data_IF_474730009119
#
_entry.id   IF_474730009119
#
_cell.length_a   1.000
_cell.length_b   1.000
_cell.length_c   1.000
_cell.angle_alpha   90.00
_cell.angle_beta   90.00
_cell.angle_gamma   90.00
#
_symmetry.space_group_name_H-M   'P 1'
#
loop_
_entity.id
_entity.type
_entity.pdbx_description
1 polymer ?
#
# COMPACT_ATOMS: atom_id res chain seq x y z
N UNK A 1 75.88 24.98 1.32
CA UNK A 1 74.27 24.53 1.17
C UNK A 1 74.19 23.42 0.24
N UNK A 2 74.34 21.97 1.53
CA UNK A 2 75.11 20.33 0.44
C UNK A 2 73.56 20.35 -0.22
N UNK A 3 74.70 19.59 -1.13
CA UNK A 3 73.41 18.58 -2.26
C UNK A 3 73.37 17.17 -1.87
N UNK A 4 73.51 16.76 -0.55
CA UNK A 4 73.60 15.48 0.31
C UNK A 4 71.76 15.07 0.44
N UNK A 5 71.30 16.47 1.44
CA UNK A 5 70.36 15.79 1.84
C UNK A 5 68.96 15.77 0.79
N UNK A 6 68.85 16.09 -0.38
CA UNK A 6 68.00 15.76 -1.38
C UNK A 6 67.54 14.00 -1.70
N UNK A 7 68.42 13.88 -1.90
CA UNK A 7 68.53 12.02 -2.41
C UNK A 7 68.03 11.60 -1.45
N UNK A 8 68.26 11.28 -0.21
CA UNK A 8 67.97 10.86 1.01
C UNK A 8 66.65 10.64 1.14
N UNK A 9 65.22 12.08 0.99
CA UNK A 9 64.23 12.12 1.37
C UNK A 9 63.38 11.25 -0.33
N UNK A 10 64.07 11.13 -1.18
CA UNK A 10 63.45 10.38 -2.24
C UNK A 10 63.53 8.90 -2.10
N UNK A 11 64.53 7.96 -1.26
CA UNK A 11 64.54 6.89 -0.94
C UNK A 11 63.51 6.50 0.11
N UNK A 12 62.95 7.04 1.22
CA UNK A 12 61.76 6.96 2.16
C UNK A 12 60.70 7.11 1.43
N UNK A 13 60.47 8.16 0.09
CA UNK A 13 59.26 7.81 0.03
C UNK A 13 58.70 7.01 -0.47
N UNK A 14 59.79 6.01 -1.61
CA UNK A 14 59.58 4.90 -2.36
C UNK A 14 59.32 3.79 -1.58
N UNK A 15 60.18 3.79 -0.40
CA UNK A 15 59.71 2.33 0.57
C UNK A 15 58.29 2.72 1.33
N UNK A 16 57.63 4.20 1.56
CA UNK A 16 56.18 4.06 1.67
C UNK A 16 55.41 3.34 0.76
N UNK A 17 55.63 3.76 -0.55
CA UNK A 17 54.40 3.14 -1.26
C UNK A 17 54.89 1.67 -1.73
N UNK A 18 55.71 1.19 -1.64
CA UNK A 18 56.14 -0.33 -1.95
C UNK A 18 55.31 -1.04 -0.43
N UNK A 19 55.16 -0.36 0.78
CA UNK A 19 54.83 -1.15 1.92
C UNK A 19 52.93 -0.83 1.80
N UNK A 20 52.60 0.30 1.02
CA UNK A 20 51.16 0.16 0.90
C UNK A 20 50.24 -0.40 -0.10
N UNK A 21 51.43 -0.87 -1.68
CA UNK A 21 50.72 -2.78 -1.96
C UNK A 21 50.44 -3.49 -2.14
N UNK A 22 51.24 -4.05 -0.70
CA UNK A 22 51.11 -5.35 -0.15
C UNK A 22 50.03 -5.46 1.28
N UNK A 23 49.27 -4.69 1.36
CA UNK A 23 48.45 -4.29 2.30
C UNK A 23 47.14 -4.78 1.32
N UNK A 24 46.49 -6.23 1.23
CA UNK A 24 45.40 -6.48 0.28
C UNK A 24 44.25 -6.23 0.89
N UNK A 25 43.31 -6.15 -0.38
CA UNK A 25 42.06 -5.44 -0.38
C UNK A 25 41.05 -6.01 0.85
N UNK A 26 41.60 -6.78 1.82
CA UNK A 26 41.03 -7.44 3.02
C UNK A 26 40.85 -6.47 4.11
N UNK A 27 41.83 -5.71 4.07
CA UNK A 27 41.70 -4.60 5.51
C UNK A 27 40.72 -3.51 5.43
N UNK A 28 41.00 -2.60 4.37
CA UNK A 28 40.23 -1.66 3.80
C UNK A 28 38.85 -1.52 4.43
N UNK A 29 38.02 -2.34 4.21
CA UNK A 29 37.38 -2.90 4.68
C UNK A 29 36.73 -3.50 6.05
N UNK A 30 37.55 -3.50 7.24
CA UNK A 30 36.67 -3.81 8.38
C UNK A 30 36.91 -2.88 9.14
N UNK A 31 36.67 -1.33 8.82
CA UNK A 31 36.18 -0.08 9.45
C UNK A 31 35.20 0.63 9.28
N UNK A 32 34.23 -0.10 8.16
CA UNK A 32 33.00 0.80 8.23
C UNK A 32 31.92 -0.12 8.64
N UNK A 33 31.82 -1.22 9.41
CA UNK A 33 30.92 -2.03 10.04
C UNK A 33 30.95 -2.16 11.30
N UNK A 34 31.06 -1.04 12.13
CA UNK A 34 30.17 -0.82 13.54
C UNK A 34 29.53 0.67 13.80
N UNK A 35 28.99 0.55 13.08
CA UNK A 35 27.61 1.23 13.21
C UNK A 35 26.66 0.60 14.68
N UNK A 36 27.03 1.16 15.76
CA UNK A 36 25.98 0.20 16.82
C UNK A 36 24.80 0.01 16.68
N UNK A 37 23.70 -1.27 16.63
CA UNK A 37 23.15 -2.01 16.14
C UNK A 37 21.54 -1.20 16.74
N UNK A 38 21.27 0.05 16.61
CA UNK A 38 20.18 0.92 17.39
C UNK A 38 19.36 -0.16 16.30
N UNK A 39 19.21 -1.20 16.11
CA UNK A 39 18.09 -1.17 15.09
C UNK A 39 16.12 -2.08 16.55
N UNK A 40 16.39 -1.48 17.61
CA UNK A 40 15.52 -1.29 18.57
C UNK A 40 14.12 -0.50 17.70
N UNK A 41 14.73 0.35 17.05
CA UNK A 41 13.95 1.58 16.47
C UNK A 41 12.70 1.39 15.47
N UNK A 42 12.22 0.14 15.02
CA UNK A 42 10.86 -0.51 14.32
C UNK A 42 9.98 -1.65 14.67
N UNK A 43 10.42 -2.17 16.02
CA UNK A 43 9.03 -2.90 16.74
C UNK A 43 7.48 -2.05 17.44
N UNK A 44 8.32 -0.50 16.87
CA UNK A 44 6.75 0.78 16.72
C UNK A 44 6.15 -0.12 15.23
N UNK A 45 5.12 -1.14 15.76
CA UNK A 45 3.78 -1.14 15.17
C UNK A 45 3.87 0.13 15.42
N UNK A 46 2.92 1.15 14.79
CA UNK A 46 1.98 2.53 14.99
C UNK A 46 1.55 1.36 15.07
N UNK A 47 0.93 0.60 15.51
CA UNK A 47 -0.64 0.60 16.52
C UNK A 47 -0.91 2.00 16.72
N UNK A 48 -1.14 3.05 15.74
CA UNK A 48 -1.88 3.99 16.15
C UNK A 48 -3.29 3.41 17.14
N UNK A 49 -2.80 3.14 18.09
CA UNK A 49 -3.95 3.45 19.39
C UNK A 49 -5.28 4.27 18.77
N UNK A 50 -6.27 3.87 18.51
CA UNK A 50 -7.51 4.30 17.41
C UNK A 50 -7.29 5.65 17.69
N UNK A 51 -6.68 6.80 17.32
CA UNK A 51 -6.20 7.81 18.14
C UNK A 51 -7.59 8.87 18.66
N UNK A 52 -7.90 9.68 19.64
CA UNK A 52 -9.07 10.15 20.23
C UNK A 52 -9.37 11.09 18.78
N UNK A 53 -8.45 10.80 17.43
CA UNK A 53 -8.96 11.81 16.58
C UNK A 53 -10.44 10.75 15.47
N UNK A 54 -9.99 9.87 15.56
CA UNK A 54 -10.42 8.60 15.06
C UNK A 54 -11.78 8.26 15.15
N UNK A 55 -11.95 8.43 16.80
CA UNK A 55 -13.14 8.27 17.68
C UNK A 55 -14.00 9.05 17.52
N UNK A 56 -13.20 10.37 18.18
CA UNK A 56 -14.32 11.51 18.19
C UNK A 56 -14.56 12.41 17.01
N UNK A 57 -13.34 12.73 16.26
CA UNK A 57 -13.04 13.60 15.49
C UNK A 57 -14.22 13.43 13.93
N UNK A 58 -13.87 12.29 13.72
CA UNK A 58 -14.63 11.38 12.42
C UNK A 58 -16.08 11.38 12.68
N UNK A 59 -16.59 10.35 13.79
CA UNK A 59 -18.24 10.83 14.07
C UNK A 59 -18.68 12.50 14.09
N UNK A 60 -18.06 13.11 14.73
CA UNK A 60 -18.10 14.12 14.79
C UNK A 60 -18.46 15.56 13.48
N UNK A 61 -17.42 14.99 12.67
CA UNK A 61 -17.32 15.86 11.16
C UNK A 61 -18.65 14.74 10.71
N UNK A 62 -19.26 13.90 10.90
CA UNK A 62 -19.79 12.48 10.02
C UNK A 62 -21.50 13.60 10.46
N UNK A 63 -21.62 13.58 11.87
CA UNK A 63 -22.79 14.13 12.36
C UNK A 63 -23.24 15.96 11.84
N UNK A 64 -21.54 16.54 11.68
CA UNK A 64 -21.77 17.80 10.78
C UNK A 64 -22.50 18.17 9.75
N UNK A 65 -21.28 17.23 9.22
CA UNK A 65 -21.87 16.74 7.79
C UNK A 65 -23.65 16.36 6.95
N UNK A 66 -24.38 15.45 8.48
CA UNK A 66 -25.33 15.27 8.64
C UNK A 66 -26.20 16.16 8.82
N UNK A 67 -25.69 16.92 9.67
CA UNK A 67 -26.77 18.18 9.89
C UNK A 67 -26.92 19.25 9.10
N UNK A 68 -25.96 19.20 8.38
CA UNK A 68 -25.85 20.43 7.60
C UNK A 68 -26.50 19.99 5.74
N UNK A 69 -26.50 18.61 5.97
CA UNK A 69 -27.57 18.23 4.70
C UNK A 69 -29.01 18.43 5.16
N UNK A 70 -29.56 17.77 6.39
CA UNK A 70 -30.57 17.58 7.08
C UNK A 70 -31.23 18.92 7.18
N UNK A 71 -30.32 19.83 7.59
CA UNK A 71 -30.74 21.52 7.51
C UNK A 71 -31.16 22.13 6.13
N UNK A 72 -29.98 22.04 5.24
CA UNK A 72 -30.49 21.87 3.30
C UNK A 72 -31.57 21.26 2.80
N UNK A 73 -31.72 20.33 3.14
CA UNK A 73 -33.04 19.85 2.96
C UNK A 73 -34.29 20.49 3.25
N UNK A 74 -34.86 20.37 4.77
CA UNK A 74 -35.74 20.86 5.17
C UNK A 74 -35.59 22.63 4.97
N UNK A 75 -34.59 23.62 4.50
CA UNK A 75 -34.81 24.42 4.25
C UNK A 75 -35.43 24.31 2.57
N UNK A 76 -34.99 23.76 1.85
CA UNK A 76 -35.35 23.57 0.71
C UNK A 76 -36.96 23.11 0.54
N UNK A 77 -37.58 22.11 1.59
CA UNK A 77 -38.40 21.81 1.65
C UNK A 77 -39.49 22.96 2.18
N UNK A 78 -39.01 23.99 2.80
CA UNK A 78 -39.93 24.91 3.30
C UNK A 78 -40.17 26.49 2.16
N UNK A 79 -39.01 26.34 1.63
CA UNK A 79 -39.11 27.39 0.65
C UNK A 79 -40.06 27.18 -0.31
N UNK A 80 -40.07 25.56 -1.10
CA UNK A 80 -40.74 25.23 -2.04
C UNK A 80 -42.11 24.84 -1.78
N UNK A 81 -42.76 24.64 -0.29
CA UNK A 81 -44.08 24.81 0.31
C UNK A 81 -44.28 26.05 0.08
N UNK A 82 -43.66 27.25 1.13
CA UNK A 82 -44.03 28.35 0.91
C UNK A 82 -44.51 28.91 -0.22
N UNK A 83 -43.46 29.13 -1.86
CA UNK A 83 -43.77 29.55 -2.67
C UNK A 83 -44.59 28.67 -3.66
N UNK A 84 -45.30 27.77 -2.86
CA UNK A 84 -46.52 26.96 -3.80
C UNK A 84 -47.99 27.34 -3.28
N UNK A 85 -47.69 28.09 -2.36
CA UNK A 85 -48.86 28.52 -1.24
C UNK A 85 -48.65 30.45 -1.61
N UNK A 86 -47.93 30.91 -2.01
CA UNK A 86 -47.90 32.42 -2.30
C UNK A 86 -48.69 32.87 -3.46
N UNK A 87 -48.35 31.66 -4.29
CA UNK A 87 -48.84 32.67 -5.89
C UNK A 87 -48.67 31.36 -7.03
N UNK A 88 -49.52 30.73 -7.08
CA UNK A 88 -49.27 29.35 -8.45
C UNK A 88 -48.73 30.05 -9.89
N UNK A 89 -48.27 30.99 -10.22
CA UNK A 89 -48.43 31.40 -11.21
C UNK A 89 -47.20 32.11 -11.41
N UNK A 90 -46.28 31.79 -10.11
CA UNK A 90 -44.75 32.08 -10.60
C UNK A 90 -43.92 30.26 -10.31
N UNK A 91 -44.04 30.04 -11.45
CA UNK A 91 -43.26 28.50 -11.32
C UNK A 91 -41.87 28.36 -11.15
N UNK A 92 -41.00 29.52 -11.55
CA UNK A 92 -39.83 29.21 -11.06
C UNK A 92 -39.30 28.89 -10.10
N UNK A 93 -39.95 29.09 -8.54
CA UNK A 93 -39.14 29.33 -7.56
C UNK A 93 -39.00 27.41 -7.45
N UNK A 94 -40.57 26.90 -7.76
CA UNK A 94 -41.01 26.05 -7.37
C UNK A 94 -39.86 24.74 -8.11
N UNK A 95 -39.63 25.08 -9.57
CA UNK A 95 -38.76 24.78 -10.21
C UNK A 95 -37.51 24.79 -10.19
N UNK A 96 -36.68 25.51 -9.47
CA UNK A 96 -35.40 25.86 -9.00
C UNK A 96 -35.59 24.47 -7.42
N UNK A 97 -36.57 24.75 -6.54
CA UNK A 97 -36.45 24.02 -5.47
C UNK A 97 -36.30 22.19 -5.75
N UNK A 98 -37.50 21.77 -6.68
CA UNK A 98 -36.82 20.54 -7.49
C UNK A 98 -35.71 20.05 -8.09
N UNK A 99 -35.36 20.93 -8.78
CA UNK A 99 -34.24 20.92 -9.40
C UNK A 99 -32.93 20.92 -7.98
N UNK A 100 -32.87 21.64 -6.96
CA UNK A 100 -32.26 21.97 -6.13
C UNK A 100 -32.20 20.66 -5.10
N UNK A 101 -33.57 19.92 -5.13
CA UNK A 101 -33.76 18.37 -4.21
C UNK A 101 -32.71 17.14 -5.26
N UNK A 102 -33.38 17.73 -6.39
CA UNK A 102 -32.75 16.42 -7.33
C UNK A 102 -30.99 16.22 -7.44
N UNK A 103 -30.58 17.58 -7.62
CA UNK A 103 -29.03 17.64 -7.24
C UNK A 103 -28.50 17.48 -5.90
N UNK A 104 -29.15 17.86 -4.79
CA UNK A 104 -28.59 17.86 -3.64
C UNK A 104 -28.79 15.90 -3.25
N UNK A 105 -29.76 14.77 -3.31
CA UNK A 105 -29.98 13.99 -3.63
C UNK A 105 -29.21 13.59 -4.24
N UNK A 106 -28.74 13.61 -5.72
CA UNK A 106 -27.62 12.62 -6.57
C UNK A 106 -26.61 13.22 -5.32
N UNK A 107 -25.72 14.35 -5.15
CA UNK A 107 -24.48 14.45 -4.28
C UNK A 107 -24.82 13.33 -2.95
N UNK A 108 -25.74 13.59 -2.15
CA UNK A 108 -25.72 12.28 -1.26
C UNK A 108 -25.81 11.24 -1.62
N UNK A 109 -26.33 11.14 -2.94
CA UNK A 109 -26.37 9.13 -2.69
C UNK A 109 -24.84 9.11 -3.59
N UNK A 110 -23.97 10.06 -4.19
CA UNK A 110 -22.76 9.84 -4.54
C UNK A 110 -21.31 9.77 -3.27
N UNK A 111 -22.07 10.91 -2.45
CA UNK A 111 -21.41 10.44 -0.85
C UNK A 111 -21.73 9.29 0.09
N UNK A 112 -23.09 9.02 0.05
CA UNK A 112 -23.09 7.96 1.02
C UNK A 112 -22.45 6.55 0.11
N UNK A 113 -22.79 6.35 -1.25
CA UNK A 113 -21.81 5.32 -2.09
C UNK A 113 -20.39 5.56 -2.32
N UNK A 114 -19.82 6.73 -1.95
CA UNK A 114 -18.61 6.91 -1.77
C UNK A 114 -17.85 6.72 -0.47
N UNK A 115 -18.70 7.25 0.23
CA UNK A 115 -18.08 6.52 2.19
C UNK A 115 -18.48 5.45 2.38
N UNK A 116 -17.20 4.39 2.93
CA UNK A 116 -17.15 2.76 3.27
C UNK A 116 -18.00 2.50 3.55
N UNK A 117 -19.12 3.77 4.85
CA UNK A 117 -20.40 3.17 4.96
C UNK A 117 -21.66 2.50 4.86
N UNK A 118 -21.64 3.11 3.36
CA UNK A 118 -22.66 1.74 2.41
C UNK A 118 -22.02 0.63 2.16
N UNK A 119 -20.55 0.12 2.45
CA UNK A 119 -20.49 -0.93 2.36
C UNK A 119 -20.60 -1.90 3.62
N UNK A 120 -20.52 -1.02 4.63
CA UNK A 120 -20.13 -1.61 5.78
C UNK A 120 -21.94 -1.91 6.33
N UNK A 121 -22.83 -0.90 5.96
CA UNK A 121 -24.34 -1.48 6.13
C UNK A 121 -24.56 -2.53 5.23
N UNK A 122 -24.43 -2.86 4.01
CA UNK A 122 -24.32 -4.29 3.03
C UNK A 122 -24.03 -5.27 3.57
N UNK A 123 -22.82 -5.09 3.48
CA UNK A 123 -22.55 -6.10 4.79
C UNK A 123 -22.72 -6.82 6.06
N UNK A 124 -23.22 -5.57 7.17
CA UNK A 124 -23.98 -5.98 7.86
C UNK A 124 -25.53 -6.80 7.69
N UNK A 125 -26.04 -6.04 6.44
CA UNK A 125 -26.96 -6.71 6.38
C UNK A 125 -27.23 -7.86 5.64
N UNK A 126 -26.10 -8.36 4.53
CA UNK A 126 -25.72 -9.26 3.75
C UNK A 126 -25.20 -10.95 5.21
N UNK A 127 -24.88 -10.37 6.36
CA UNK A 127 -24.30 -11.16 6.92
C UNK A 127 -25.91 -11.56 7.97
N UNK A 128 -26.35 -10.79 8.22
CA UNK A 128 -27.87 -10.53 8.63
C UNK A 128 -28.79 -11.93 8.13
N UNK A 129 -28.82 -11.24 6.98
CA UNK A 129 -29.91 -12.16 5.78
C UNK A 129 -29.23 -13.02 5.32
N UNK A 130 -27.98 -13.86 5.58
CA UNK A 130 -27.44 -14.68 4.25
C UNK A 130 -28.05 -14.72 3.17
N UNK A 131 -27.66 -13.34 2.29
CA UNK A 131 -28.04 -13.27 1.12
C UNK A 131 -27.48 -12.15 0.54
N UNK A 132 -26.31 -12.72 -0.52
CA UNK A 132 -25.85 -11.69 -1.43
C UNK A 132 -26.20 -10.55 -2.08
N UNK A 133 -26.28 -9.47 -1.56
CA UNK A 133 -27.39 -7.94 -2.10
C UNK A 133 -26.54 -7.52 -3.04
N UNK A 134 -25.18 -7.38 -3.26
CA UNK A 134 -24.69 -6.81 -3.99
C UNK A 134 -24.15 -7.42 -5.59
N UNK A 135 -24.38 -8.42 -5.21
CA UNK A 135 -24.49 -9.43 -6.04
C UNK A 135 -23.18 -9.78 -6.35
N UNK A 136 -21.89 -9.65 -5.69
CA UNK A 136 -20.05 -9.76 -5.84
C UNK A 136 -20.05 -12.07 -5.60
N UNK A 137 -20.83 -12.39 -5.58
CA UNK A 137 -20.40 -13.41 -5.15
C UNK A 137 -20.40 -14.29 -3.58
N UNK A 138 -20.14 -13.19 -2.92
CA UNK A 138 -20.02 -13.80 -1.31
C UNK A 138 -20.94 -12.90 -0.52
N UNK A 139 -21.06 -13.18 0.77
CA UNK A 139 -22.11 -13.01 1.53
C UNK A 139 -21.13 -12.84 2.57
N UNK A 140 -21.22 -11.17 3.32
CA UNK A 140 -20.83 -10.47 4.37
C UNK A 140 -19.43 -9.75 4.24
N UNK A 141 -18.66 -9.76 4.93
CA UNK A 141 -17.19 -9.79 4.10
C UNK A 141 -16.53 -10.70 3.57
N UNK A 142 -16.48 -9.89 1.99
CA UNK A 142 -15.68 -11.23 1.08
C UNK A 142 -13.94 -11.41 1.96
N UNK A 143 -13.99 -12.63 2.23
CA UNK A 143 -12.95 -13.18 3.29
C UNK A 143 -12.07 -12.76 3.05
N UNK A 144 -11.51 -11.13 3.98
CA UNK A 144 -9.92 -11.09 3.47
C UNK A 144 -9.34 -11.39 1.85
N UNK A 145 -9.55 -9.97 1.36
CA UNK A 145 -8.53 -10.51 0.10
C UNK A 145 -7.22 -11.50 -0.08
N UNK A 146 -7.80 -12.48 -0.56
CA UNK A 146 -6.77 -13.67 -0.07
C UNK A 146 -5.46 -13.56 0.34
N UNK A 147 -4.74 -13.30 1.23
CA UNK A 147 -3.25 -12.42 1.45
C UNK A 147 -2.58 -13.56 0.75
N UNK A 148 -1.57 -13.35 0.19
CA UNK A 148 -0.62 -14.21 -0.05
C UNK A 148 0.35 -13.90 1.01
N UNK A 149 0.72 -14.68 1.54
CA UNK A 149 1.35 -15.12 2.73
C UNK A 149 3.00 -15.20 2.70
N UNK A 150 3.87 -14.44 2.03
CA UNK A 150 5.25 -14.36 1.69
C UNK A 150 5.92 -14.53 2.94
N UNK A 151 6.71 -15.73 2.66
CA UNK A 151 7.99 -16.37 3.67
C UNK A 151 9.20 -15.89 3.19
N UNK A 152 9.75 -14.73 3.76
CA UNK A 152 11.21 -14.11 3.62
C UNK A 152 11.90 -14.57 4.16
N UNK A 153 12.73 -15.54 3.53
CA UNK A 153 14.08 -15.74 4.20
C UNK A 153 15.45 -15.14 3.72
N UNK A 154 15.85 -14.13 4.64
CA UNK A 154 17.35 -13.68 4.58
C UNK A 154 18.31 -14.23 5.38
N UNK A 155 19.40 -14.64 4.73
CA UNK A 155 20.70 -15.15 5.34
C UNK A 155 21.46 -13.62 5.60
N UNK A 156 21.47 -13.20 6.45
CA UNK A 156 22.90 -12.48 7.11
C UNK A 156 24.41 -12.74 7.43
N UNK A 157 25.13 -11.73 7.05
CA UNK A 157 26.21 -12.16 6.97
C UNK A 157 27.07 -13.06 8.14
N UNK A 158 26.23 -13.36 9.12
CA UNK A 158 26.83 -13.41 10.22
C UNK A 158 26.03 -15.45 9.87
N UNK A 159 25.10 -15.50 9.27
CA UNK A 159 24.91 -17.13 9.20
C UNK A 159 23.17 -17.04 10.08
N UNK A 160 22.45 -16.16 10.15
CA UNK A 160 21.85 -15.72 10.87
C UNK A 160 20.48 -15.48 9.98
N UNK A 161 19.97 -16.48 10.25
CA UNK A 161 18.61 -16.31 9.27
C UNK A 161 17.77 -15.82 9.77
N UNK A 162 17.15 -14.45 9.32
CA UNK A 162 15.58 -13.89 9.35
C UNK A 162 14.36 -14.41 8.33
N UNK A 163 13.53 -15.15 9.25
CA UNK A 163 12.31 -14.98 8.48
C UNK A 163 11.13 -13.81 8.80
N UNK A 164 10.53 -13.07 8.13
CA UNK A 164 9.80 -12.48 7.52
C UNK A 164 8.47 -12.78 7.17
N UNK A 165 7.27 -12.24 7.14
CA UNK A 165 5.82 -12.89 7.10
C UNK A 165 5.25 -11.46 6.38
N UNK A 166 4.80 -11.44 4.98
CA UNK A 166 4.34 -10.52 4.19
C UNK A 166 2.44 -10.75 3.65
N UNK A 167 1.41 -9.76 4.22
CA UNK A 167 0.53 -10.71 3.42
C UNK A 167 0.66 -9.73 1.99
N UNK A 168 0.49 -10.16 0.94
CA UNK A 168 0.41 -9.74 -0.20
C UNK A 168 -1.06 -9.63 -0.75
N UNK A 169 -1.55 -8.64 -1.39
CA UNK A 169 -3.13 -8.20 -1.46
C UNK A 169 -3.19 -8.96 -3.04
N UNK A 170 -4.27 -9.36 -3.11
CA UNK A 170 -4.82 -9.62 -4.76
C UNK A 170 -4.31 -11.59 -5.08
N UNK A 171 -5.20 -11.73 -5.89
CA UNK A 171 -4.90 -13.17 -6.20
C UNK A 171 -3.54 -13.59 -7.07
N UNK A 172 -3.05 -14.57 -6.36
CA UNK A 172 -1.18 -15.21 -6.74
C UNK A 172 -1.48 -15.17 -8.03
N UNK A 173 -2.35 -15.56 -9.29
CA UNK A 173 -1.94 -16.17 -10.62
C UNK A 173 -1.73 -14.39 -11.02
N UNK A 174 -2.74 -13.37 -10.87
CA UNK A 174 -2.67 -11.90 -11.67
C UNK A 174 -1.55 -10.87 -10.77
N UNK A 175 -0.87 -11.38 -9.21
CA UNK A 175 0.09 -10.98 -8.74
C UNK A 175 1.18 -11.33 -9.58
N UNK A 176 1.21 -12.74 -9.65
CA UNK A 176 2.63 -12.92 -10.69
C UNK A 176 2.69 -12.58 -11.62
N UNK A 177 1.97 -12.82 -12.74
CA UNK A 177 1.82 -11.84 -14.42
C UNK A 177 2.38 -10.94 -14.34
N UNK A 178 1.93 -9.85 -13.20
CA UNK A 178 2.34 -8.57 -12.72
C UNK A 178 3.47 -8.56 -12.16
N UNK A 179 3.93 -9.61 -11.37
CA UNK A 179 5.21 -9.61 -10.97
C UNK A 179 6.57 -9.40 -12.52
N UNK A 180 6.24 -10.53 -13.30
CA UNK A 180 7.02 -11.56 -14.27
C UNK A 180 7.05 -10.17 -15.03
N UNK A 181 6.10 -9.74 -15.46
CA UNK A 181 6.14 -8.45 -16.64
C UNK A 181 6.97 -7.41 -15.87
N UNK A 182 7.24 -6.90 -14.43
CA UNK A 182 7.85 -5.76 -13.99
C UNK A 182 9.18 -6.64 -14.15
N UNK A 183 9.48 -7.14 -13.64
CA UNK A 183 11.06 -8.08 -13.66
C UNK A 183 11.46 -8.26 -15.18
N UNK A 184 10.78 -7.99 -16.08
CA UNK A 184 10.96 -8.16 -17.59
C UNK A 184 11.11 -6.62 -18.38
N UNK A 185 10.73 -5.93 -17.29
CA UNK A 185 10.87 -4.65 -17.56
C UNK A 185 9.51 -4.32 -19.05
N UNK A 186 9.07 -5.07 -18.72
CA UNK A 186 7.44 -5.04 -19.66
C UNK A 186 6.64 -3.82 -19.65
N UNK A 187 6.61 -3.72 -17.80
CA UNK A 187 5.63 -2.55 -17.31
C UNK A 187 6.63 -2.06 -16.13
N UNK A 188 6.00 -0.95 -16.02
CA UNK A 188 7.05 -0.11 -14.48
C UNK A 188 6.52 -0.58 -13.45
N UNK A 189 6.51 -0.53 -12.33
CA UNK A 189 6.12 -0.80 -11.27
C UNK A 189 4.73 0.76 -10.55
N UNK A 190 3.73 0.72 -11.09
CA UNK A 190 3.41 1.53 -11.23
C UNK A 190 2.06 0.91 -12.01
N UNK A 191 0.64 2.19 -11.06
CA UNK A 191 -0.73 1.76 -11.48
C UNK A 191 -1.04 1.18 -12.96
N UNK A 192 -0.88 2.25 -13.61
CA UNK A 192 -0.62 2.27 -15.46
C UNK A 192 -0.06 0.28 -15.64
N UNK A 193 1.34 0.52 -15.27
CA UNK A 193 1.82 -0.77 -15.25
C UNK A 193 0.64 -2.61 -14.90
N UNK A 194 0.13 -1.85 -13.55
CA UNK A 194 -0.44 -2.84 -13.04
C UNK A 194 -1.67 -3.14 -13.83
N UNK A 195 -2.23 -2.14 -14.21
CA UNK A 195 -4.19 -2.36 -15.23
C UNK A 195 -3.68 -2.90 -16.47
N UNK A 196 -2.05 -2.52 -17.36
CA UNK A 196 -1.63 -3.25 -18.27
C UNK A 196 -1.47 -4.81 -18.29
N UNK A 197 -1.19 -5.28 -16.97
CA UNK A 197 -0.79 -6.53 -16.87
C UNK A 197 -2.10 -7.30 -16.41
N UNK A 198 -2.98 -6.65 -16.19
CA UNK A 198 -4.60 -7.28 -15.57
C UNK A 198 -4.44 -7.56 -14.36
N UNK A 199 -3.35 -6.70 -13.82
CA UNK A 199 -3.24 -6.62 -11.76
C UNK A 199 -4.41 -5.43 -11.63
N UNK A 200 -5.77 -5.76 -10.33
CA UNK A 200 -6.34 -4.40 -10.17
C UNK A 200 -5.63 -3.26 -9.55
N UNK A 201 -6.34 -2.10 -10.07
CA UNK A 201 -5.80 -0.91 -9.58
C UNK A 201 -5.61 -1.07 -8.19
N UNK A 202 -6.82 -1.14 -7.11
CA UNK A 202 -7.47 -1.25 -6.03
C UNK A 202 -6.03 -2.26 -5.15
N UNK A 203 -5.92 -3.35 -5.66
CA UNK A 203 -4.98 -4.28 -5.30
C UNK A 203 -3.30 -3.86 -5.34
N UNK A 204 -3.14 -2.97 -6.69
CA UNK A 204 -1.72 -2.67 -6.56
C UNK A 204 -1.71 -1.21 -5.74
N UNK A 205 -3.08 -0.52 -5.48
CA UNK A 205 -2.49 0.50 -4.57
C UNK A 205 -2.53 0.02 -3.16
N UNK A 206 -2.96 -1.42 -2.75
CA UNK A 206 -2.78 -2.01 -1.45
C UNK A 206 -0.92 -2.69 -1.20
N UNK A 207 -0.62 -3.55 -2.34
CA UNK A 207 0.64 -3.28 -2.99
C UNK A 207 1.66 -2.51 -2.54
N UNK A 208 1.76 -1.42 -2.93
CA UNK A 208 2.46 -0.43 -3.30
C UNK A 208 2.59 0.08 -1.47
N UNK A 209 1.42 0.10 -0.93
CA UNK A 209 1.59 0.56 0.36
C UNK A 209 2.50 -0.37 1.28
N UNK A 210 2.16 -1.28 0.85
CA UNK A 210 3.54 -2.71 1.94
C UNK A 210 4.55 -2.63 1.41
N UNK A 211 4.72 -2.36 -0.09
CA UNK A 211 6.09 -2.34 -0.61
C UNK A 211 6.84 -1.18 -0.04
N UNK A 212 6.29 0.08 -0.19
CA UNK A 212 6.65 1.35 0.89
C UNK A 212 7.07 0.91 2.28
N UNK A 213 5.80 0.66 2.97
CA UNK A 213 6.33 0.08 4.65
C UNK A 213 7.47 -0.51 4.93
N UNK A 214 7.75 -1.82 3.88
CA UNK A 214 8.88 -2.75 4.26
C UNK A 214 10.23 -2.22 3.52
N UNK A 215 10.00 -1.20 3.27
CA UNK A 215 11.15 -0.47 2.85
C UNK A 215 11.53 -1.41 0.95
N UNK A 216 10.85 -2.10 0.66
CA UNK A 216 11.10 -2.43 -0.72
C UNK A 216 10.68 -1.51 -2.30
N UNK A 217 10.02 -0.52 -1.75
CA UNK A 217 10.12 0.52 -2.63
C UNK A 217 10.21 1.97 -1.71
N UNK A 218 10.71 3.66 -2.74
CA UNK A 218 10.55 4.41 -2.19
C UNK A 218 9.73 5.68 -3.12
N UNK A 219 9.13 6.38 -2.69
CA UNK A 219 8.89 7.61 -3.53
C UNK A 219 9.71 7.73 -4.09
N UNK A 220 9.53 8.49 -5.70
CA UNK A 220 10.57 8.76 -6.49
C UNK A 220 11.20 10.24 -5.86
N UNK A 221 9.52 10.62 -5.32
CA UNK A 221 9.45 12.49 -4.74
C UNK A 221 9.03 11.98 -3.75
N UNK A 222 9.51 12.18 -2.32
CA UNK A 222 8.60 12.37 -1.15
C UNK A 222 7.75 13.68 -1.15
N UNK A 223 8.14 15.01 -2.13
CA UNK A 223 6.89 16.05 -2.00
C UNK A 223 5.91 15.73 -3.49
N UNK A 224 5.94 15.08 -4.14
CA UNK A 224 4.87 14.88 -5.26
C UNK A 224 4.65 13.49 -5.60
N UNK A 225 3.80 12.46 -4.24
CA UNK A 225 3.75 11.26 -5.10
C UNK A 225 2.98 10.91 -6.10
N UNK A 226 2.61 11.74 -6.97
CA UNK A 226 2.00 11.90 -8.56
C UNK A 226 3.04 11.10 -9.44
N UNK A 227 4.53 11.28 -8.94
CA UNK A 227 5.65 10.61 -9.61
C UNK A 227 5.77 9.03 -9.14
N UNK A 228 4.92 8.87 -9.20
CA UNK A 228 4.69 7.17 -8.61
C UNK A 228 6.30 7.01 -7.55
N UNK A 229 6.60 5.47 -7.64
CA UNK A 229 7.77 4.94 -6.81
C UNK A 229 8.82 4.21 -7.31
N UNK A 230 9.69 3.81 -7.10
CA UNK A 230 10.58 3.48 -7.22
C UNK A 230 11.27 2.09 -6.77
N UNK A 231 11.47 0.99 -7.51
CA UNK A 231 11.76 0.05 -6.56
C UNK A 231 12.63 -0.23 -6.42
N UNK A 232 13.17 -0.46 -4.94
CA UNK A 232 14.13 -0.84 -4.34
C UNK A 232 15.00 -2.54 -4.63
N UNK A 233 16.08 -2.75 -4.64
CA UNK A 233 17.11 -4.04 -5.27
C UNK A 233 16.12 -5.10 -4.04
N UNK A 234 16.10 -5.10 -2.69
CA UNK A 234 14.88 -6.09 -2.27
C UNK A 234 13.73 -6.11 -2.40
N UNK A 235 13.34 -5.30 -3.01
CA UNK A 235 11.89 -5.35 -3.78
C UNK A 235 11.87 -5.94 -5.20
N UNK A 236 13.13 -6.05 -5.73
CA UNK A 236 12.79 -6.41 -7.35
C UNK A 236 13.15 -7.54 -7.14
N UNK A 237 13.89 -8.00 -6.20
CA UNK A 237 13.92 -9.78 -5.32
C UNK A 237 12.76 -10.31 -5.22
N UNK A 238 12.55 -9.36 -4.32
CA UNK A 238 10.78 -10.22 -3.91
C UNK A 238 9.76 -9.97 -5.17
N UNK A 239 9.82 -9.29 -6.03
CA UNK A 239 9.01 -9.72 -7.36
C UNK A 239 9.41 -10.66 -8.19
N UNK A 240 10.88 -11.06 -8.15
CA UNK A 240 11.32 -11.84 -9.28
C UNK A 240 10.94 -13.45 -8.47
N UNK A 241 10.42 -13.60 -6.91
CA UNK A 241 10.47 -14.58 -6.65
C UNK A 241 9.33 -15.14 -6.22
N UNK A 242 8.59 -13.68 -6.09
CA UNK A 242 7.24 -14.50 -7.14
C UNK A 242 6.83 -14.74 -8.13
N UNK A 243 7.02 -14.01 -9.05
CA UNK A 243 6.98 -14.31 -10.81
C UNK A 243 7.47 -15.96 -10.88
N UNK A 244 8.50 -16.39 -10.12
CA UNK A 244 9.27 -17.68 -9.83
C UNK A 244 8.06 -18.85 -9.17
N UNK A 245 7.31 -18.19 -7.99
CA UNK A 245 6.87 -19.32 -7.40
C UNK A 245 5.93 -20.52 -8.54
N UNK A 246 6.24 -21.38 -8.11
CA UNK A 246 5.02 -22.53 -8.74
C UNK A 246 4.20 -22.42 -8.08
N UNK A 247 3.06 -22.22 -8.77
CA UNK A 247 1.57 -22.78 -7.94
C UNK A 247 1.31 -24.05 -7.85
N UNK A 248 2.02 -23.91 -6.41
CA UNK A 248 1.99 -25.73 -5.99
C UNK A 248 -0.20 -26.27 -6.55
N UNK A 249 0.04 -26.50 -7.46
CA UNK A 249 -1.17 -27.25 -7.67
C UNK A 249 -2.05 -28.06 -6.86
N UNK A 250 -1.87 -27.96 -5.37
CA UNK A 250 -2.40 -28.98 -4.66
C UNK A 250 -4.32 -28.56 -4.44
N UNK A 251 -4.60 -29.54 -5.60
CA UNK A 251 -6.15 -28.72 -6.13
C UNK A 251 -6.96 -30.41 -6.18
N UNK A 252 -6.12 -31.52 -5.28
CA UNK A 252 -7.10 -32.69 -5.49
C UNK A 252 -6.90 -33.47 -4.10
N UNK A 253 -7.16 -33.17 -3.03
CA UNK A 253 -7.86 -34.22 -1.68
C UNK A 253 -8.68 -32.39 -1.59
N UNK A 254 -9.67 -33.21 -1.01
CA UNK A 254 -11.22 -32.78 -0.48
C UNK A 254 -10.41 -33.40 0.81
N UNK A 255 -10.30 -32.97 1.75
CA UNK A 255 -11.15 -33.50 3.39
C UNK A 255 -10.21 -32.63 4.03
N UNK A 256 -11.29 -31.38 5.01
CA UNK A 256 -11.08 -31.15 6.16
C UNK A 256 -9.80 -30.70 6.61
N UNK A 257 -9.67 -29.72 6.46
CA UNK A 257 -9.06 -28.79 7.99
C UNK A 257 -8.65 -27.65 7.37
N UNK A 258 -8.99 -26.27 8.74
CA UNK A 258 -9.08 -24.70 8.44
C UNK A 258 -7.01 -24.70 8.09
N UNK A 259 -6.42 -25.01 7.86
CA UNK A 259 -4.91 -24.77 7.73
C UNK A 259 -4.62 -23.45 6.41
N UNK A 260 -4.23 -22.10 6.99
CA UNK A 260 -3.78 -21.47 5.95
C UNK A 260 -3.50 -22.03 4.76
N UNK A 261 -3.20 -21.55 3.61
CA UNK A 261 -2.41 -21.99 3.02
C UNK A 261 -1.10 -20.74 2.43
N UNK A 262 -0.02 -21.43 3.35
CA UNK A 262 1.25 -21.31 2.83
C UNK A 262 1.93 -21.09 1.85
N UNK A 263 2.59 -20.28 0.57
CA UNK A 263 3.53 -20.37 -0.52
C UNK A 263 4.95 -20.34 0.18
N UNK A 264 5.60 -21.19 0.39
CA UNK A 264 7.50 -20.75 0.71
C UNK A 264 7.98 -20.93 -0.39
N UNK A 265 8.41 -19.07 -0.26
CA UNK A 265 9.42 -18.77 -1.38
C UNK A 265 10.70 -18.75 -0.84
N UNK A 266 11.86 -19.46 -1.10
CA UNK A 266 13.28 -19.55 -1.03
C UNK A 266 13.90 -18.20 -1.62
N UNK A 267 14.12 -17.16 -0.90
CA UNK A 267 15.30 -15.83 -1.25
C UNK A 267 16.31 -16.15 -1.26
N UNK A 268 17.80 -17.07 -2.34
CA UNK A 268 18.68 -16.57 -2.29
C UNK A 268 19.35 -15.80 -2.96
#
# INVERSE_FOLDING_TARGET
MSKKTIFDNTADVMRSHQQSAMRGPSELFRGLHETPNNFEASRYSLDLEPTVMNQIVLPLLESLVFGCFAAGGAFMVIVGVDSMMTDLRVTWPAALSLSGMAGFSAMFYRYLSSSGFYRDIIQKVENVTKRDINNDGYIGDPESDRSIALEITETGAKGKFSKQFADLPGPLPDLQRFAAAVVTGQVTFSEMGATKAGYGQKSFMKLREVFLHRGWARWKNKDAHTEGVELLRNGESVLRAIAQAEIADDYDDQSDHLSGRYSHIDLR
#
